data_IF_698018621054
#
_entry.id   IF_698018621054
#
_cell.length_a   1.000
_cell.length_b   1.000
_cell.length_c   1.000
_cell.angle_alpha   90.00
_cell.angle_beta   90.00
_cell.angle_gamma   90.00
#
_symmetry.space_group_name_H-M   'P 1'
#
loop_
_entity.id
_entity.type
_entity.pdbx_description
1 polymer ?
#
# COMPACT_ATOMS: atom_id res chain seq x y z
N UNK A 1 17.03 13.13 -6.55
CA UNK A 1 15.88 12.28 -6.97
C UNK A 1 15.47 13.29 -7.61
N UNK A 2 15.35 13.59 -8.86
CA UNK A 2 14.43 14.37 -9.85
C UNK A 2 13.05 13.87 -9.60
N UNK A 3 12.55 15.28 -9.32
CA UNK A 3 10.89 15.44 -8.80
C UNK A 3 10.15 14.86 -9.84
N UNK A 4 10.77 15.19 -11.13
CA UNK A 4 9.80 15.42 -12.64
C UNK A 4 10.63 14.70 -13.72
N UNK A 5 9.78 13.45 -14.34
CA UNK A 5 10.69 12.80 -14.99
C UNK A 5 10.25 13.32 -16.76
N UNK A 6 10.55 12.76 -17.64
CA UNK A 6 9.84 12.75 -18.82
C UNK A 6 9.19 12.09 -18.97
N UNK A 7 8.07 11.63 -20.01
CA UNK A 7 7.50 11.01 -20.80
C UNK A 7 8.32 9.61 -21.42
N UNK A 8 8.17 8.38 -21.15
CA UNK A 8 8.63 7.45 -21.86
C UNK A 8 8.13 6.18 -21.30
N UNK A 9 8.65 5.06 -22.03
CA UNK A 9 7.84 3.88 -21.75
C UNK A 9 9.15 3.08 -20.63
N UNK A 10 7.88 2.03 -19.99
CA UNK A 10 8.43 0.84 -19.23
C UNK A 10 9.25 -0.23 -19.94
N UNK A 11 10.27 -1.12 -19.36
CA UNK A 11 10.59 -2.24 -19.46
C UNK A 11 9.20 -3.15 -20.38
N UNK A 12 7.86 -2.77 -19.72
CA UNK A 12 6.67 -3.89 -19.86
C UNK A 12 6.49 -3.28 -21.23
N UNK A 13 6.97 -2.52 -21.94
CA UNK A 13 6.59 -1.65 -23.27
C UNK A 13 5.16 -0.80 -23.23
N UNK A 14 4.67 -0.44 -21.88
CA UNK A 14 3.79 0.56 -21.68
C UNK A 14 4.34 1.59 -21.24
N UNK A 15 3.68 2.61 -21.30
CA UNK A 15 3.98 4.13 -20.87
C UNK A 15 4.21 4.11 -18.78
N UNK A 16 5.27 4.78 -18.54
CA UNK A 16 5.47 4.49 -17.41
C UNK A 16 4.18 5.32 -16.71
N UNK A 17 3.72 5.77 -17.38
CA UNK A 17 2.30 6.27 -15.84
C UNK A 17 1.09 5.12 -15.90
N UNK A 18 1.11 4.55 -16.81
CA UNK A 18 0.14 3.09 -16.88
C UNK A 18 0.75 2.28 -16.11
N UNK A 19 1.37 1.89 -15.92
CA UNK A 19 2.81 1.25 -15.16
C UNK A 19 2.32 1.23 -14.03
N UNK A 20 2.51 2.86 -13.46
CA UNK A 20 2.50 2.90 -11.89
C UNK A 20 1.04 2.64 -11.65
N UNK A 21 -0.21 3.52 -12.49
CA UNK A 21 -1.31 2.93 -12.11
C UNK A 21 -1.50 1.36 -12.07
N UNK A 22 -0.82 0.96 -12.48
CA UNK A 22 -0.91 -0.89 -12.20
C UNK A 22 -0.69 -1.33 -10.97
N UNK A 23 0.90 -0.34 -10.68
CA UNK A 23 0.98 -0.38 -9.63
C UNK A 23 0.45 -0.32 -8.18
N UNK A 24 -0.05 0.53 -8.03
CA UNK A 24 -1.20 0.90 -6.73
C UNK A 24 -2.85 0.16 -7.08
N UNK A 25 -3.29 0.94 -8.57
CA UNK A 25 -5.03 -0.05 -8.60
C UNK A 25 -4.84 -1.47 -8.82
N UNK A 26 -3.76 -2.01 -9.49
CA UNK A 26 -3.84 -3.60 -9.72
C UNK A 26 -3.88 -4.56 -8.23
N UNK A 27 -3.41 -3.92 -7.38
CA UNK A 27 -3.62 -4.49 -6.32
C UNK A 27 -4.90 -4.41 -5.16
N UNK A 28 -5.67 -3.42 -5.47
CA UNK A 28 -6.98 -2.69 -5.56
C UNK A 28 -7.70 -4.04 -5.51
N UNK A 29 -7.33 -4.24 -7.68
CA UNK A 29 -8.60 -4.70 -8.01
C UNK A 29 -8.53 -6.32 -7.51
N UNK A 30 -7.00 -6.95 -7.36
CA UNK A 30 -6.81 -8.20 -7.24
C UNK A 30 -7.46 -8.46 -5.15
N UNK A 31 -7.54 -7.36 -4.95
CA UNK A 31 -7.95 -7.55 -3.48
C UNK A 31 -9.70 -7.57 -2.89
N UNK A 32 -10.52 -7.68 -4.60
CA UNK A 32 -11.90 -7.59 -4.60
C UNK A 32 -12.03 -9.07 -5.09
N UNK A 33 -11.01 -9.43 -5.45
CA UNK A 33 -11.57 -10.96 -6.27
C UNK A 33 -11.39 -11.90 -4.64
N UNK A 34 -12.14 -13.05 -4.73
CA UNK A 34 -12.83 -13.67 -3.03
C UNK A 34 -11.83 -14.72 -4.04
N UNK A 35 -11.17 -15.09 -3.02
CA UNK A 35 -9.88 -16.53 -3.20
C UNK A 35 -8.34 -16.34 -3.51
N UNK A 36 -8.42 -14.85 -3.77
CA UNK A 36 -7.11 -14.82 -4.28
C UNK A 36 -6.50 -12.99 -3.63
N UNK A 37 -7.45 -12.63 -2.97
CA UNK A 37 -7.11 -11.30 -2.59
C UNK A 37 -5.93 -11.02 -1.61
N UNK A 38 -5.43 -12.17 -1.34
CA UNK A 38 -3.92 -12.22 -0.49
C UNK A 38 -3.08 -12.57 -1.23
N UNK A 39 -3.11 -12.64 -2.48
CA UNK A 39 -1.91 -11.99 -3.85
C UNK A 39 -1.87 -10.52 -3.91
N UNK A 40 -2.96 -9.67 -3.76
CA UNK A 40 -3.20 -8.39 -3.94
C UNK A 40 -1.29 -7.74 -3.69
N UNK A 41 -0.49 -7.98 -3.08
CA UNK A 41 0.74 -7.22 -2.47
C UNK A 41 1.75 -7.87 -3.77
N UNK A 42 1.09 -8.71 -4.49
CA UNK A 42 2.43 -9.43 -5.43
C UNK A 42 2.33 -8.60 -6.33
N UNK A 43 1.35 -7.47 -6.87
CA UNK A 43 1.17 -6.64 -7.85
C UNK A 43 2.45 -5.52 -8.11
N UNK A 44 2.70 -4.69 -6.93
CA UNK A 44 3.93 -3.80 -7.20
C UNK A 44 5.09 -4.63 -6.86
N UNK A 45 4.95 -5.59 -6.10
CA UNK A 45 6.21 -6.50 -6.14
C UNK A 45 6.98 -6.85 -7.59
N UNK A 46 5.96 -7.86 -8.47
CA UNK A 46 6.33 -7.73 -9.56
C UNK A 46 6.75 -6.64 -10.18
N UNK A 47 5.85 -5.77 -10.37
CA UNK A 47 6.37 -5.09 -11.71
C UNK A 47 7.87 -4.26 -10.80
N UNK A 48 8.14 -4.09 -9.76
CA UNK A 48 9.57 -3.53 -8.79
C UNK A 48 10.37 -4.31 -9.85
N UNK A 49 10.53 -5.76 -9.64
CA UNK A 49 11.51 -6.63 -10.24
C UNK A 49 11.52 -7.25 -11.34
N UNK A 50 10.72 -6.86 -12.22
CA UNK A 50 10.34 -7.17 -13.57
C UNK A 50 10.95 -5.70 -14.61
N UNK A 51 10.62 -4.46 -13.63
CA UNK A 51 11.10 -2.86 -14.41
C UNK A 51 12.28 -3.35 -14.31
N UNK A 52 13.34 -2.75 -15.81
CA UNK A 52 14.69 -3.00 -15.88
C UNK A 52 15.02 -1.19 -15.99
N UNK A 53 14.12 -0.07 -17.06
CA UNK A 53 14.72 0.61 -17.19
C UNK A 53 14.09 1.70 -16.93
N UNK A 54 13.20 1.52 -16.19
CA UNK A 54 12.66 3.18 -15.61
C UNK A 54 12.63 2.66 -14.33
N UNK A 55 13.57 3.83 -13.51
CA UNK A 55 13.42 4.14 -12.25
C UNK A 55 12.07 4.99 -11.68
N UNK A 56 11.47 5.76 -12.18
CA UNK A 56 10.14 5.97 -12.33
C UNK A 56 9.54 4.98 -12.17
N UNK A 57 9.15 3.85 -12.69
CA UNK A 57 8.25 2.71 -12.15
C UNK A 57 8.76 2.14 -11.05
N UNK A 58 10.23 1.43 -11.12
CA UNK A 58 10.84 1.26 -9.68
C UNK A 58 10.33 1.97 -8.89
N UNK A 59 10.50 3.47 -8.48
CA UNK A 59 10.08 4.03 -7.40
C UNK A 59 8.76 3.74 -6.81
N UNK A 60 7.77 4.21 -7.88
CA UNK A 60 6.48 3.97 -7.15
C UNK A 60 5.93 2.41 -7.18
N UNK A 61 6.32 1.63 -7.77
CA UNK A 61 6.57 0.08 -7.40
C UNK A 61 7.03 -0.22 -5.73
N UNK A 62 8.30 0.08 -5.62
CA UNK A 62 8.71 -0.02 -4.18
C UNK A 62 7.64 0.85 -3.37
N UNK A 63 7.48 1.58 -3.64
CA UNK A 63 6.28 2.96 -2.59
C UNK A 63 5.41 1.58 -2.61
N UNK A 64 4.63 0.70 -3.80
CA UNK A 64 4.01 0.16 -3.34
C UNK A 64 3.86 -0.94 -2.34
N UNK A 65 4.77 -1.60 -2.78
CA UNK A 65 5.63 -2.94 -1.85
C UNK A 65 5.64 -2.37 -0.47
N UNK A 66 6.18 -1.18 -0.04
CA UNK A 66 6.47 -0.70 1.32
C UNK A 66 5.15 -0.29 1.54
N UNK A 67 4.31 0.61 0.89
CA UNK A 67 2.89 0.49 1.68
C UNK A 67 1.97 -0.55 1.84
N UNK A 68 2.09 -2.20 1.43
CA UNK A 68 1.49 -3.24 1.68
C UNK A 68 2.25 -3.68 2.87
N UNK A 69 3.80 -3.44 3.26
CA UNK A 69 4.02 -4.46 4.36
C UNK A 69 3.93 -3.13 5.08
N UNK A 70 3.92 -2.01 5.41
CA UNK A 70 3.49 -1.02 6.43
C UNK A 70 1.94 -1.36 6.58
N UNK A 71 0.96 -1.68 5.79
CA UNK A 71 -0.40 -2.02 5.81
C UNK A 71 -0.75 -3.22 6.55
N UNK A 72 0.23 -4.56 6.10
CA UNK A 72 0.40 -5.59 7.18
C UNK A 72 1.23 -5.71 8.42
N UNK A 73 2.02 -5.05 9.13
CA UNK A 73 2.67 -4.90 9.92
C UNK A 73 1.47 -3.95 10.93
N UNK A 74 1.10 -2.99 10.59
CA UNK A 74 0.02 -2.01 11.05
C UNK A 74 -1.10 -3.34 11.28
N UNK A 75 -1.78 -3.94 10.18
CA UNK A 75 -2.97 -4.74 10.66
C UNK A 75 -2.50 -5.87 11.26
N UNK A 76 -1.28 -6.19 11.55
CA UNK A 76 -0.93 -7.29 12.71
C UNK A 76 -0.77 -6.77 14.20
N UNK A 77 -0.55 -5.54 14.39
CA UNK A 77 -0.36 -5.14 15.46
C UNK A 77 -2.03 -4.62 16.22
N UNK A 78 -2.90 -4.25 14.91
CA UNK A 78 -4.11 -3.91 15.64
C UNK A 78 -5.22 -5.75 15.82
N UNK A 79 -4.34 -6.50 15.29
CA UNK A 79 -5.28 -7.61 15.46
C UNK A 79 -4.66 -8.20 17.20
N UNK A 80 -3.70 -8.13 17.15
CA UNK A 80 -3.08 -8.09 18.32
C UNK A 80 -3.84 -7.43 19.64
N UNK A 81 -3.70 -6.22 19.28
CA UNK A 81 -4.46 -5.92 20.27
C UNK A 81 -6.07 -5.68 20.69
N UNK A 82 -6.60 -6.23 19.48
CA UNK A 82 -7.84 -6.22 19.45
C UNK A 82 -8.20 -7.78 20.02
N UNK A 83 -7.10 -8.81 20.03
CA UNK A 83 -7.59 -10.24 20.54
C UNK A 83 -6.85 -9.98 22.33
N UNK A 84 -6.53 -9.22 22.75
CA UNK A 84 -6.10 -8.86 24.01
C UNK A 84 -7.32 -8.30 25.27
N UNK A 85 -7.82 -7.50 24.13
CA UNK A 85 -9.09 -6.83 24.93
C UNK A 85 -10.10 -7.52 24.59
N UNK A 86 -10.25 -8.45 23.83
CA UNK A 86 -11.48 -9.39 23.37
C UNK A 86 -11.78 -10.13 24.35
N UNK A 87 -10.37 -10.93 24.19
CA UNK A 87 -10.41 -11.78 25.17
C UNK A 87 -10.49 -11.79 27.11
N UNK A 88 -10.11 -10.26 27.22
CA UNK A 88 -10.25 -9.96 28.76
C UNK A 88 -11.62 -9.50 28.60
N UNK A 89 -12.80 -9.03 27.67
CA UNK A 89 -14.16 -8.45 28.26
C UNK A 89 -14.72 -9.78 28.04
N UNK A 90 -14.16 -11.18 27.54
CA UNK A 90 -15.10 -12.57 26.78
C UNK A 90 -15.18 -12.84 28.29
N UNK A 91 -14.28 -12.67 29.16
CA UNK A 91 -14.18 -13.19 30.24
C UNK A 91 -15.17 -13.13 31.63
N UNK A 92 -15.54 -11.72 31.07
CA UNK A 92 -16.81 -11.17 31.98
C UNK A 92 -17.86 -10.91 31.49
N UNK A 93 -18.19 -10.69 30.28
CA UNK A 93 -19.49 -10.85 29.73
C UNK A 93 -19.22 -10.83 27.87
N UNK A 94 -20.10 -11.71 27.42
CA UNK A 94 -20.34 -11.74 25.84
C UNK A 94 -20.52 -10.58 25.41
N UNK A 95 -21.69 -9.78 25.84
CA UNK A 95 -22.26 -8.79 24.78
C UNK A 95 -21.05 -7.55 25.30
N UNK A 96 -20.25 -7.48 25.96
CA UNK A 96 -19.09 -6.47 26.11
C UNK A 96 -18.17 -7.17 25.63
N UNK A 97 -17.83 -8.26 24.76
CA UNK A 97 -16.66 -8.36 24.21
C UNK A 97 -17.10 -8.11 22.37
N UNK A 98 -18.44 -8.24 22.36
CA UNK A 98 -18.91 -7.67 21.34
C UNK A 98 -19.17 -5.85 21.14
N UNK A 99 -18.99 -5.03 21.50
CA UNK A 99 -18.97 -3.74 22.21
C UNK A 99 -17.15 -3.69 21.75
N UNK A 100 -16.27 -3.83 22.26
CA UNK A 100 -15.17 -3.66 22.09
C UNK A 100 -15.11 -3.81 20.55
N UNK A 101 -15.67 -4.64 20.15
CA UNK A 101 -15.29 -5.12 18.64
C UNK A 101 -15.62 -4.25 17.78
N UNK A 102 -16.70 -3.97 17.94
CA UNK A 102 -17.65 -2.93 17.32
C UNK A 102 -16.97 -1.58 17.26
N UNK A 103 -16.62 -0.63 18.28
CA UNK A 103 -15.44 0.38 18.46
C UNK A 103 -13.92 -0.10 17.97
N UNK A 104 -13.35 -1.19 18.70
CA UNK A 104 -12.09 -1.22 17.85
C UNK A 104 -12.09 -1.12 16.38
N UNK A 105 -13.22 -2.08 15.70
CA UNK A 105 -12.77 -2.05 13.66
C UNK A 105 -13.07 -0.72 13.31
N UNK A 106 -13.77 0.77 13.91
CA UNK A 106 -14.21 1.79 13.23
C UNK A 106 -12.55 2.48 13.67
N UNK A 107 -12.30 2.24 14.96
CA UNK A 107 -10.94 3.41 15.18
C UNK A 107 -9.56 2.52 13.85
N UNK A 108 -9.57 0.87 13.53
CA UNK A 108 -8.91 0.38 13.08
C UNK A 108 -9.01 1.00 11.46
N UNK A 109 -9.80 1.70 10.82
CA UNK A 109 -10.11 1.99 9.58
C UNK A 109 -9.72 3.46 9.39
N UNK A 110 -9.21 4.40 10.33
CA UNK A 110 -8.39 5.56 10.30
C UNK A 110 -7.28 5.41 9.26
N UNK A 111 -6.41 4.71 9.89
CA UNK A 111 -4.75 4.45 9.32
C UNK A 111 -4.73 3.92 7.83
N UNK A 112 -5.68 2.58 7.36
CA UNK A 112 -6.14 1.99 6.09
C UNK A 112 -6.45 3.80 4.89
N UNK A 113 -7.72 4.48 5.83
CA UNK A 113 -8.10 5.69 4.70
C UNK A 113 -7.12 6.75 4.75
N UNK A 114 -5.69 6.99 5.70
CA UNK A 114 -4.88 7.82 5.30
C UNK A 114 -3.73 7.31 4.51
N UNK A 115 -3.30 5.85 4.29
CA UNK A 115 -2.58 5.05 3.64
C UNK A 115 -3.39 5.45 2.33
N UNK A 116 -4.71 5.07 1.99
CA UNK A 116 -5.41 5.82 0.96
C UNK A 116 -5.30 6.71 0.06
N UNK A 117 -5.36 7.45 0.75
CA UNK A 117 -5.59 9.18 0.64
C UNK A 117 -3.73 9.42 0.02
N UNK A 118 -2.77 8.85 0.45
CA UNK A 118 -1.37 9.31 0.46
C UNK A 118 -1.25 7.98 -1.33
N UNK A 119 -2.00 7.24 -1.31
CA UNK A 119 -1.95 6.18 -2.24
C UNK A 119 -2.18 6.92 -3.89
N UNK A 120 -3.51 7.09 -3.55
CA UNK A 120 -3.87 7.93 -4.65
C UNK A 120 -3.32 9.57 -4.76
N UNK A 121 -2.82 10.03 -4.04
CA UNK A 121 -1.79 11.17 -4.15
C UNK A 121 -0.98 10.81 -5.19
N UNK A 122 0.00 10.01 -4.81
CA UNK A 122 1.29 9.07 -5.39
C UNK A 122 0.65 8.31 -6.92
N UNK A 123 -0.65 8.32 -7.32
CA UNK A 123 -1.19 7.74 -8.43
C UNK A 123 -1.29 9.30 -9.13
N UNK A 124 -2.17 10.06 -8.86
CA UNK A 124 -2.35 10.75 -9.54
C UNK A 124 -1.05 11.75 -10.25
N UNK A 125 -0.20 12.17 -8.99
CA UNK A 125 1.62 12.56 -9.12
C UNK A 125 2.14 11.61 -10.22
N UNK A 126 1.93 10.39 -9.87
CA UNK A 126 2.75 9.07 -10.86
C UNK A 126 1.92 9.40 -12.34
N UNK A 127 1.02 9.85 -12.40
CA UNK A 127 -0.29 9.89 -14.22
C UNK A 127 0.54 11.37 -14.59
N UNK A 128 1.24 12.43 -13.88
CA UNK A 128 2.11 13.48 -14.22
C UNK A 128 3.63 13.40 -14.39
N UNK A 129 4.27 11.81 -14.27
CA UNK A 129 5.46 11.97 -13.99
C UNK A 129 5.79 12.22 -13.03
N UNK A 130 5.06 12.51 -11.76
CA UNK A 130 6.00 13.40 -10.98
C UNK A 130 6.32 12.21 -9.78
N UNK A 131 7.47 12.15 -8.71
CA UNK A 131 7.58 11.17 -8.04
C UNK A 131 7.25 11.88 -6.47
N UNK A 132 5.93 11.61 -6.01
CA UNK A 132 5.61 11.75 -4.56
C UNK A 132 6.01 11.11 -3.94
N UNK A 133 7.41 11.56 -2.68
CA UNK A 133 7.89 10.61 -2.03
C UNK A 133 6.55 10.66 -0.29
N UNK A 134 5.47 9.80 -0.42
CA UNK A 134 4.47 9.24 0.25
C UNK A 134 5.57 10.01 2.20
N UNK A 135 5.16 10.45 2.98
CA UNK A 135 5.43 10.67 4.52
C UNK A 135 6.07 8.92 5.22
N UNK A 136 7.27 8.99 5.56
CA UNK A 136 7.86 7.93 5.99
C UNK A 136 8.43 6.47 4.98
N UNK A 137 7.50 6.43 4.02
CA UNK A 137 7.92 5.22 3.12
C UNK A 137 8.34 5.63 1.92
N UNK A 138 8.02 6.86 1.37
CA UNK A 138 8.72 7.73 0.10
C UNK A 138 10.07 7.35 0.48
N UNK A 139 10.65 8.33 1.09
CA UNK A 139 12.60 7.78 1.65
C UNK A 139 12.39 7.06 1.66
N UNK A 140 11.96 5.71 2.16
CA UNK A 140 12.72 4.54 2.06
C UNK A 140 12.80 3.76 0.76
N UNK A 141 11.48 4.17 -0.29
CA UNK A 141 11.73 3.73 -2.03
C UNK A 141 12.63 4.50 -2.52
N UNK A 142 12.53 5.66 -1.94
CA UNK A 142 13.55 6.52 -2.66
C UNK A 142 15.28 5.97 -2.81
N UNK A 143 15.61 5.67 -1.20
CA UNK A 143 17.05 5.09 -1.11
C UNK A 143 17.12 3.72 -1.32
N UNK A 144 16.09 3.29 -1.85
CA UNK A 144 16.17 2.07 -2.39
C UNK A 144 16.66 1.89 -3.86
N UNK A 145 15.91 2.64 -4.86
CA UNK A 145 15.92 2.68 -6.03
C UNK A 145 17.07 4.09 -6.55
N UNK A 146 17.21 4.82 -6.00
CA UNK A 146 17.94 6.02 -6.63
C UNK A 146 19.24 6.30 -5.63
N UNK A 147 19.72 5.12 -5.43
CA UNK A 147 21.38 4.88 -4.57
C UNK A 147 22.13 5.68 -5.62
#
# INVERSE_FOLDING_TARGET
MENKFKPHKSSLGLDANIVILIAYLGGIIVSFIPGISFLAFAVPVIIYFVEKDSKFVKFHAMQGVLLTVVGVIFSIIISILVGIFVGLVLFSSAVGAVSVLSITSILALIVPVIMFIFMIIATVKGWNYECYEMPVIGKLASKIVFK
#
